data_IF_423779116739
#
_entry.id   IF_423779116739
#
_cell.length_a   1.000
_cell.length_b   1.000
_cell.length_c   1.000
_cell.angle_alpha   90.00
_cell.angle_beta   90.00
_cell.angle_gamma   90.00
#
_symmetry.space_group_name_H-M   'P 1'
#
loop_
_entity.id
_entity.type
_entity.pdbx_description
1 polymer ?
#
# COMPACT_ATOMS: atom_id res chain seq x y z
N UNK A 1 -62.54 24.84 53.40
CA UNK A 1 -61.69 26.15 53.73
C UNK A 1 -61.12 25.96 52.01
N UNK A 2 -60.64 27.52 51.40
CA UNK A 2 -59.85 27.64 50.30
C UNK A 2 -59.55 27.19 49.31
N UNK A 3 -60.33 27.75 48.29
CA UNK A 3 -59.78 27.89 46.80
C UNK A 3 -58.43 28.28 46.62
N UNK A 4 -57.78 28.14 45.44
CA UNK A 4 -56.39 29.01 45.06
C UNK A 4 -55.42 27.60 45.12
N UNK A 5 -54.88 27.86 43.63
CA UNK A 5 -54.20 28.57 42.69
C UNK A 5 -54.23 27.65 40.91
N UNK A 6 -54.78 28.86 40.13
CA UNK A 6 -53.97 28.59 38.82
C UNK A 6 -52.35 28.41 38.10
N UNK A 7 -52.11 27.72 37.58
CA UNK A 7 -51.20 28.39 36.96
C UNK A 7 -51.50 27.94 35.06
N UNK A 8 -51.86 28.90 34.20
CA UNK A 8 -51.40 28.29 32.73
C UNK A 8 -49.95 27.80 32.77
N UNK A 9 -49.24 27.69 31.72
CA UNK A 9 -48.40 27.48 31.07
C UNK A 9 -48.32 27.14 29.31
N UNK A 10 -48.07 28.10 28.70
CA UNK A 10 -48.19 28.64 27.17
C UNK A 10 -47.03 27.40 27.04
N UNK A 11 -47.29 25.87 25.90
CA UNK A 11 -46.22 25.39 25.17
C UNK A 11 -46.08 26.19 23.82
N UNK A 12 -44.84 27.20 23.76
CA UNK A 12 -44.83 27.26 21.84
C UNK A 12 -44.26 26.32 21.71
N UNK A 13 -45.33 25.71 20.64
CA UNK A 13 -44.46 25.00 19.90
C UNK A 13 -43.29 25.05 18.54
N UNK A 14 -42.13 24.93 18.63
CA UNK A 14 -41.11 25.52 17.66
C UNK A 14 -41.61 24.46 15.99
N UNK A 15 -42.42 25.34 14.95
CA UNK A 15 -42.09 24.44 13.80
C UNK A 15 -40.82 24.26 13.32
N UNK A 16 -40.00 23.57 13.40
CA UNK A 16 -38.80 23.08 12.77
C UNK A 16 -39.41 22.65 11.29
N UNK A 17 -39.89 23.75 10.49
CA UNK A 17 -39.60 23.31 9.30
C UNK A 17 -38.38 22.12 8.93
N UNK A 18 -38.89 21.18 8.77
CA UNK A 18 -37.54 20.24 7.76
C UNK A 18 -37.20 21.00 6.19
N UNK A 19 -36.46 21.77 6.09
CA UNK A 19 -36.10 21.89 4.68
C UNK A 19 -34.85 20.99 4.27
N UNK A 20 -35.34 19.83 3.91
CA UNK A 20 -34.41 18.77 3.15
C UNK A 20 -33.58 20.04 2.26
N UNK A 21 -32.11 19.65 2.13
CA UNK A 21 -31.29 20.05 0.83
C UNK A 21 -31.49 18.66 0.24
N UNK A 22 -31.97 19.17 -1.01
CA UNK A 22 -31.90 18.17 -1.93
C UNK A 22 -30.08 18.32 -2.10
N UNK A 23 -29.40 16.82 -2.20
CA UNK A 23 -28.04 16.85 -2.74
C UNK A 23 -28.01 17.07 -4.39
N UNK A 24 -27.34 18.75 -4.95
CA UNK A 24 -27.17 19.09 -5.81
C UNK A 24 -25.67 17.95 -5.93
N UNK A 25 -25.08 17.57 -7.21
CA UNK A 25 -24.00 16.98 -7.24
C UNK A 25 -22.97 18.11 -7.76
N UNK A 26 -22.49 18.44 -6.48
CA UNK A 26 -20.92 18.72 -6.45
C UNK A 26 -20.41 17.68 -6.71
N UNK A 27 -19.38 17.75 -7.93
CA UNK A 27 -18.36 17.16 -8.17
C UNK A 27 -17.25 17.45 -7.18
N UNK A 28 -17.27 16.80 -6.21
CA UNK A 28 -16.18 16.39 -5.03
C UNK A 28 -15.07 16.40 -6.01
N UNK A 29 -14.00 17.11 -6.61
CA UNK A 29 -12.97 16.89 -6.61
C UNK A 29 -11.90 16.29 -5.16
N UNK A 30 -11.94 15.14 -5.45
CA UNK A 30 -11.00 14.33 -4.48
C UNK A 30 -9.81 14.34 -4.13
N UNK A 31 -9.83 15.15 -3.06
CA UNK A 31 -8.48 15.66 -2.27
C UNK A 31 -7.97 14.66 -1.48
N UNK A 32 -6.63 14.34 -2.46
CA UNK A 32 -5.79 12.83 -2.68
C UNK A 32 -5.26 12.60 -1.36
N UNK A 33 -5.16 12.88 -0.41
CA UNK A 33 -4.81 13.00 0.83
C UNK A 33 -5.73 11.86 2.46
N UNK A 34 -6.83 11.37 1.64
CA UNK A 34 -7.62 10.16 2.92
C UNK A 34 -7.16 8.83 2.22
N UNK A 35 -6.62 8.67 1.32
CA UNK A 35 -5.80 7.30 1.16
C UNK A 35 -4.31 6.73 1.84
N UNK A 36 -5.03 6.70 3.20
CA UNK A 36 -3.81 6.58 4.00
C UNK A 36 -4.80 5.64 5.06
N UNK A 37 -5.10 4.44 4.95
CA UNK A 37 -5.51 3.54 6.35
C UNK A 37 -5.58 2.50 6.48
N UNK A 38 -5.40 1.62 5.16
CA UNK A 38 -5.40 0.11 5.13
C UNK A 38 -4.39 0.35 4.55
N UNK A 39 -3.26 -0.96 4.83
CA UNK A 39 -1.84 -1.48 4.01
C UNK A 39 -2.38 -1.72 2.63
N UNK A 40 -1.63 -1.66 1.89
CA UNK A 40 -1.66 -1.45 0.15
C UNK A 40 -2.35 -2.62 -0.33
N UNK A 41 -3.57 -2.61 -0.82
CA UNK A 41 -3.94 -4.22 -1.44
C UNK A 41 -2.67 -5.22 -2.09
N UNK A 42 -2.17 -3.96 -3.09
CA UNK A 42 -0.88 -4.68 -4.17
C UNK A 42 0.12 -5.27 -2.84
N UNK A 43 0.48 -4.74 -1.60
CA UNK A 43 1.52 -5.36 -0.96
C UNK A 43 1.38 -6.57 -0.28
N UNK A 44 -0.20 -6.86 -0.13
CA UNK A 44 -0.57 -8.08 0.61
C UNK A 44 -0.46 -8.99 -0.34
N UNK A 45 -0.55 -8.27 -1.69
CA UNK A 45 -0.86 -9.19 -3.00
C UNK A 45 0.88 -9.70 -3.40
N UNK A 46 1.74 -8.84 -3.26
CA UNK A 46 3.18 -8.98 -3.04
C UNK A 46 3.55 -10.04 -2.60
N UNK A 47 3.55 -10.33 -1.31
CA UNK A 47 3.64 -11.15 -0.38
C UNK A 47 3.15 -12.48 -0.72
N UNK A 48 1.68 -12.92 -0.66
CA UNK A 48 1.14 -13.84 -0.96
C UNK A 48 1.76 -14.54 -2.09
N UNK A 49 2.32 -13.72 -3.39
CA UNK A 49 2.58 -14.46 -4.57
C UNK A 49 4.32 -14.48 -4.12
N UNK A 50 4.82 -13.92 -3.73
CA UNK A 50 6.04 -14.43 -3.25
C UNK A 50 6.36 -15.50 -2.56
N UNK A 51 5.42 -15.29 -1.58
CA UNK A 51 5.34 -17.05 -0.67
C UNK A 51 4.75 -17.92 -2.01
N UNK A 52 3.94 -17.74 -2.62
CA UNK A 52 3.56 -18.71 -3.76
C UNK A 52 4.77 -19.45 -4.52
N UNK A 53 5.68 -18.48 -5.08
CA UNK A 53 6.88 -18.62 -5.66
C UNK A 53 8.07 -19.12 -4.49
N UNK A 54 8.14 -19.14 -3.62
CA UNK A 54 9.35 -18.77 -2.50
C UNK A 54 9.01 -20.79 -2.57
N UNK A 55 8.08 -21.40 -2.13
CA UNK A 55 7.38 -22.58 -2.45
C UNK A 55 7.75 -23.33 -3.58
N UNK A 56 7.41 -23.28 -4.53
CA UNK A 56 7.76 -23.68 -6.26
C UNK A 56 9.15 -23.57 -6.77
N UNK A 57 10.19 -22.87 -6.10
CA UNK A 57 11.35 -22.27 -7.06
C UNK A 57 12.32 -23.37 -6.47
N UNK A 58 13.06 -23.80 -7.38
CA UNK A 58 14.16 -24.40 -7.81
C UNK A 58 15.28 -23.75 -7.33
N UNK A 59 16.55 -24.19 -6.24
CA UNK A 59 17.29 -23.98 -5.44
C UNK A 59 18.61 -23.10 -6.77
N UNK A 60 18.37 -23.59 -7.92
CA UNK A 60 19.34 -23.15 -9.06
C UNK A 60 19.61 -22.06 -9.53
N UNK A 61 18.39 -21.24 -9.75
CA UNK A 61 18.39 -19.79 -9.94
C UNK A 61 19.25 -18.86 -9.48
N UNK A 62 20.23 -18.08 -9.42
CA UNK A 62 21.35 -17.11 -8.95
C UNK A 62 20.53 -15.52 -9.54
N UNK A 63 20.74 -14.50 -8.84
CA UNK A 63 20.29 -13.56 -9.34
C UNK A 63 21.17 -12.72 -8.04
N UNK A 64 21.21 -11.45 -8.06
CA UNK A 64 22.14 -9.93 -7.89
C UNK A 64 21.44 -9.92 -6.32
N UNK A 65 22.29 -10.10 -5.56
CA UNK A 65 22.25 -10.25 -3.82
C UNK A 65 21.89 -8.24 -4.02
N UNK A 66 20.79 -8.24 -3.25
CA UNK A 66 20.00 -7.39 -2.56
C UNK A 66 19.76 -6.84 -1.17
N UNK A 67 20.30 -7.90 -0.22
CA UNK A 67 20.67 -7.38 1.16
C UNK A 67 21.06 -6.19 1.38
N UNK A 68 22.14 -5.79 1.02
CA UNK A 68 22.63 -4.25 1.13
C UNK A 68 21.21 -3.01 1.03
N UNK A 69 20.20 -3.69 0.40
CA UNK A 69 19.61 -2.47 0.20
C UNK A 69 17.95 -2.78 1.19
N UNK A 70 18.42 -4.20 2.01
CA UNK A 70 17.45 -4.65 2.94
C UNK A 70 17.68 -4.17 4.01
N UNK A 71 19.48 -4.05 3.98
CA UNK A 71 20.26 -3.20 5.90
C UNK A 71 19.71 -1.70 5.35
N UNK A 72 19.79 -1.53 4.30
CA UNK A 72 19.27 0.07 4.13
C UNK A 72 17.82 0.43 4.29
N UNK A 73 16.88 0.06 4.72
CA UNK A 73 15.73 -0.20 4.77
C UNK A 73 14.25 0.00 4.01
N UNK A 74 14.67 -1.09 3.35
CA UNK A 74 14.10 -1.58 2.17
C UNK A 74 12.58 -0.24 1.10
N UNK A 75 14.10 0.59 1.23
CA UNK A 75 13.67 1.87 0.47
C UNK A 75 13.15 1.70 -1.24
N UNK A 76 12.46 2.68 -2.17
CA UNK A 76 12.24 2.51 -3.58
C UNK A 76 13.19 1.52 -4.30
N UNK A 77 14.31 2.14 -4.09
CA UNK A 77 15.43 1.36 -4.93
C UNK A 77 15.33 -0.17 -4.37
N UNK A 78 14.97 -0.33 -3.48
CA UNK A 78 15.21 -1.85 -3.04
C UNK A 78 14.19 -2.72 -4.15
N UNK A 79 13.17 -2.40 -3.78
CA UNK A 79 11.67 -2.56 -4.71
C UNK A 79 11.53 -2.79 -6.34
N UNK A 80 12.78 -1.36 -6.90
CA UNK A 80 13.24 -1.22 -8.15
C UNK A 80 14.22 -2.55 -8.68
N UNK A 81 14.98 -2.57 -7.68
CA UNK A 81 15.90 -3.59 -7.70
C UNK A 81 15.46 -5.16 -7.91
N UNK A 82 14.17 -5.36 -7.08
CA UNK A 82 13.29 -6.64 -7.48
C UNK A 82 12.47 -6.47 -8.51
N UNK A 83 11.87 -5.75 -8.67
CA UNK A 83 11.38 -5.63 -9.97
C UNK A 83 12.41 -5.46 -11.39
N UNK A 84 13.56 -5.06 -11.74
CA UNK A 84 14.60 -5.40 -12.85
C UNK A 84 14.97 -6.78 -12.62
N UNK A 85 15.42 -7.26 -11.62
CA UNK A 85 15.49 -8.75 -11.64
C UNK A 85 14.55 -9.85 -12.06
N UNK A 86 13.44 -9.70 -11.84
CA UNK A 86 11.83 -10.32 -12.10
C UNK A 86 12.12 -9.91 -13.21
N UNK A 87 11.95 -8.36 -14.07
CA UNK A 87 11.54 -8.03 -15.28
C UNK A 87 11.76 -8.99 -16.39
N UNK A 88 13.72 -9.21 -15.97
CA UNK A 88 14.09 -9.96 -16.89
C UNK A 88 13.96 -11.34 -17.17
N UNK A 89 13.21 -12.25 -16.50
CA UNK A 89 12.63 -13.28 -16.11
C UNK A 89 10.75 -13.16 -15.86
N UNK A 90 10.83 -12.31 -16.66
CA UNK A 90 8.83 -12.45 -16.50
C UNK A 90 7.79 -13.00 -16.44
N UNK A 91 8.23 -13.96 -17.69
CA UNK A 91 7.68 -15.64 -17.91
C UNK A 91 7.48 -16.35 -16.89
N UNK A 92 7.90 -16.22 -16.14
CA UNK A 92 8.12 -16.98 -14.47
C UNK A 92 7.66 -16.47 -13.42
N UNK A 93 7.46 -14.88 -13.22
CA UNK A 93 7.55 -14.12 -12.64
C UNK A 93 5.97 -13.07 -12.96
N UNK A 94 4.95 -13.31 -13.97
CA UNK A 94 4.48 -11.87 -14.44
C UNK A 94 3.42 -11.55 -13.82
N UNK A 95 2.87 -12.00 -12.80
CA UNK A 95 1.90 -11.46 -12.02
C UNK A 95 2.85 -10.65 -10.69
N UNK A 96 3.84 -11.27 -10.70
CA UNK A 96 4.45 -10.88 -9.55
C UNK A 96 5.05 -8.93 -9.79
N UNK A 97 6.01 -9.12 -11.29
CA UNK A 97 5.87 -8.13 -12.07
C UNK A 97 5.15 -6.77 -12.08
N UNK A 98 3.59 -7.67 -12.52
CA UNK A 98 2.79 -6.94 -12.38
C UNK A 98 2.15 -5.71 -11.56
N UNK A 99 2.12 -6.79 -9.89
CA UNK A 99 1.80 -6.14 -8.79
C UNK A 99 2.70 -5.55 -8.40
N UNK A 100 4.18 -5.38 -8.82
CA UNK A 100 5.33 -4.35 -8.73
C UNK A 100 4.97 -3.06 -9.20
N UNK A 101 4.43 -2.98 -10.27
CA UNK A 101 4.50 -1.87 -11.15
C UNK A 101 3.25 -1.24 -10.66
N UNK A 102 1.70 -1.51 -10.60
CA UNK A 102 0.74 -1.08 -9.85
C UNK A 102 1.17 -0.68 -8.67
N UNK A 103 2.19 -0.89 -7.65
CA UNK A 103 2.36 -0.60 -6.42
C UNK A 103 3.56 0.81 -6.77
N UNK A 104 4.53 0.65 -8.07
CA UNK A 104 4.94 2.03 -7.92
C UNK A 104 4.53 3.19 -8.71
N UNK A 105 2.86 3.10 -9.35
CA UNK A 105 2.32 4.22 -9.67
C UNK A 105 2.02 4.90 -9.03
N UNK A 106 1.16 4.68 -7.34
CA UNK A 106 0.62 6.06 -7.12
C UNK A 106 1.79 7.16 -6.25
N UNK A 107 2.88 5.73 -6.34
CA UNK A 107 3.89 6.36 -5.40
C UNK A 107 4.88 7.38 -6.61
N UNK A 108 5.27 7.53 -7.19
CA UNK A 108 5.78 8.47 -8.47
C UNK A 108 7.39 8.16 -8.53
N UNK A 109 7.22 6.40 -8.53
CA UNK A 109 8.75 5.82 -8.35
C UNK A 109 9.45 5.88 -9.92
N UNK A 110 9.97 6.45 -10.17
CA UNK A 110 11.28 5.94 -11.45
C UNK A 110 12.18 5.02 -10.72
N UNK A 111 12.18 4.00 -11.33
CA UNK A 111 12.94 2.97 -11.63
C UNK A 111 14.23 3.24 -11.85
N UNK A 112 14.39 3.75 -13.55
CA UNK A 112 15.51 3.93 -14.02
C UNK A 112 16.28 5.02 -13.02
N UNK A 113 15.80 6.26 -12.59
CA UNK A 113 16.67 6.98 -11.79
C UNK A 113 17.12 6.77 -11.21
N UNK A 114 16.31 5.85 -9.98
CA UNK A 114 16.66 5.41 -8.74
C UNK A 114 17.81 4.09 -8.66
N UNK A 115 18.07 3.27 -10.53
CA UNK A 115 18.58 2.26 -9.86
C UNK A 115 20.61 2.56 -10.80
N UNK A 116 20.09 4.14 -11.45
CA UNK A 116 21.18 4.58 -12.03
C UNK A 116 22.81 4.12 -11.21
N UNK A 117 22.44 4.19 -10.58
CA UNK A 117 23.96 4.19 -9.32
C UNK A 117 24.02 2.68 -8.49
N UNK A 118 23.25 1.62 -8.90
CA UNK A 118 23.15 0.78 -8.06
C UNK A 118 23.94 -0.21 -8.80
N UNK A 119 25.07 -0.62 -8.94
CA UNK A 119 26.08 -1.31 -9.60
C UNK A 119 25.66 -2.83 -8.85
N UNK A 120 25.86 -4.40 -9.99
CA UNK A 120 25.91 -5.18 -9.21
C UNK A 120 27.17 -5.52 -8.35
N UNK A 121 26.86 -5.65 -7.10
CA UNK A 121 27.97 -6.29 -6.21
C UNK A 121 29.35 -7.48 -7.03
N UNK A 122 28.58 -8.08 -7.33
CA UNK A 122 28.91 -9.37 -7.80
C UNK A 122 28.62 -10.61 -7.61
N UNK A 123 28.06 -10.45 -5.92
CA UNK A 123 27.62 -11.35 -5.30
C UNK A 123 26.17 -12.24 -5.45
N UNK A 124 25.83 -13.03 -6.14
CA UNK A 124 24.33 -13.60 -5.77
C UNK A 124 23.95 -14.16 -5.08
N UNK A 125 22.69 -14.20 -4.84
CA UNK A 125 21.75 -14.83 -4.16
C UNK A 125 20.72 -16.18 -4.67
N UNK A 126 20.27 -16.79 -4.27
CA UNK A 126 19.42 -17.44 -4.52
C UNK A 126 18.20 -16.93 -4.55
N UNK A 127 17.37 -17.32 -5.80
CA UNK A 127 16.29 -16.69 -6.00
C UNK A 127 14.87 -16.85 -4.65
N UNK A 128 15.26 -18.06 -3.81
CA UNK A 128 14.24 -18.36 -2.74
C UNK A 128 14.48 -17.17 -1.52
N UNK A 129 15.88 -16.89 -1.54
CA UNK A 129 16.27 -16.01 -0.78
C UNK A 129 15.82 -14.40 -1.49
N UNK A 130 15.93 -13.94 -2.49
CA UNK A 130 15.41 -12.88 -3.25
C UNK A 130 13.75 -12.82 -2.84
N UNK A 131 13.08 -13.97 -2.40
CA UNK A 131 11.90 -13.97 -2.52
C UNK A 131 11.97 -13.37 -0.84
N UNK A 132 12.02 -14.11 0.10
CA UNK A 132 12.24 -13.64 1.74
C UNK A 132 12.72 -12.25 1.54
N UNK A 133 13.32 -11.64 1.09
CA UNK A 133 13.66 -10.38 1.34
C UNK A 133 12.59 -9.53 0.56
N UNK A 134 12.03 -9.73 -0.32
CA UNK A 134 10.80 -9.49 -1.04
C UNK A 134 9.69 -9.08 0.15
N UNK A 135 8.91 -10.45 0.42
CA UNK A 135 8.30 -10.76 1.74
C UNK A 135 8.83 -9.78 2.66
N UNK A 136 9.74 -9.72 3.56
CA UNK A 136 10.15 -9.31 4.27
C UNK A 136 10.07 -7.42 4.40
N UNK A 137 10.23 -6.68 3.50
CA UNK A 137 10.47 -5.45 2.71
C UNK A 137 8.84 -5.20 2.97
N UNK A 138 8.49 -6.08 1.50
CA UNK A 138 6.85 -5.54 1.79
C UNK A 138 6.21 -5.81 2.96
N UNK A 139 6.48 -6.81 4.05
CA UNK A 139 5.69 -6.74 5.32
C UNK A 139 6.14 -5.33 6.04
N UNK A 140 7.66 -5.43 6.32
CA UNK A 140 7.71 -3.47 7.13
C UNK A 140 6.92 -2.35 6.44
N UNK A 141 7.06 -2.39 5.20
CA UNK A 141 6.62 -1.02 4.55
C UNK A 141 4.97 -1.58 4.55
N UNK A 142 4.20 -2.35 4.90
CA UNK A 142 2.88 -2.00 4.80
C UNK A 142 2.64 -1.93 6.27
N UNK A 143 3.57 -2.21 7.61
CA UNK A 143 3.44 -2.09 9.00
C UNK A 143 3.59 -0.66 9.13
N UNK A 144 4.53 0.26 8.15
CA UNK A 144 4.76 1.56 8.69
C UNK A 144 3.56 2.50 7.42
N UNK A 145 2.62 1.92 6.69
CA UNK A 145 1.60 2.68 6.31
C UNK A 145 0.60 2.93 7.42
N UNK A 146 0.58 1.97 8.68
CA UNK A 146 -0.55 1.25 9.54
C UNK A 146 -0.46 2.25 10.75
N UNK A 147 0.71 2.89 10.95
CA UNK A 147 1.37 3.62 12.24
C UNK A 147 1.08 5.17 11.83
N UNK A 148 1.10 5.39 11.29
CA UNK A 148 0.87 7.12 10.95
C UNK A 148 -0.47 7.77 10.53
#
# INVERSE_FOLDING_TARGET
MKVTVLLLVSALSLLVVAAFPSPTQHKATMKRRDAVKAGSPNLKRIIDLAEKYNESLIKEFFVDDVSPLVDAGCGPTFFCKVHDILHQRVTHFEDLVRNLEVYFRPRDVNCTVLLKDVTSTGVSIQLPELMRHLITCSQQTNFKGSNL
#
